data_IF_304052351011
#
_entry.id   IF_304052351011
#
_cell.length_a   1.000
_cell.length_b   1.000
_cell.length_c   1.000
_cell.angle_alpha   90.00
_cell.angle_beta   90.00
_cell.angle_gamma   90.00
#
_symmetry.space_group_name_H-M   'P 1'
#
loop_
_entity.id
_entity.type
_entity.pdbx_description
1 polymer ?
#
# COMPACT_ATOMS: atom_id res chain seq x y z
N UNK A 1 13.73 6.00 17.35
CA UNK A 1 13.02 7.50 16.93
C UNK A 1 13.70 8.21 15.93
N UNK A 2 14.77 9.00 16.54
CA UNK A 2 15.78 9.94 15.59
C UNK A 2 16.35 9.69 14.43
N UNK A 3 16.42 8.61 13.82
CA UNK A 3 16.74 7.90 12.64
C UNK A 3 15.36 8.39 11.87
N UNK A 4 13.69 7.70 11.77
CA UNK A 4 13.00 7.98 11.49
C UNK A 4 12.33 9.76 11.59
N UNK A 5 12.46 10.28 12.51
CA UNK A 5 12.39 11.71 11.83
C UNK A 5 13.46 12.70 11.21
N UNK A 6 14.98 12.02 11.13
CA UNK A 6 15.75 12.48 10.15
C UNK A 6 15.38 12.67 8.85
N UNK A 7 15.11 11.05 8.50
CA UNK A 7 14.44 10.51 7.31
C UNK A 7 13.23 11.61 6.83
N UNK A 8 12.42 11.51 7.31
CA UNK A 8 11.49 12.54 7.67
C UNK A 8 11.25 13.84 7.07
N UNK A 9 12.58 14.35 7.38
CA UNK A 9 12.96 15.65 7.12
C UNK A 9 14.13 15.91 6.38
N UNK A 10 14.47 14.63 5.51
CA UNK A 10 15.21 14.63 4.77
C UNK A 10 13.89 14.79 3.28
N UNK A 11 13.00 14.16 3.19
CA UNK A 11 12.12 13.50 2.28
C UNK A 11 11.28 15.39 2.53
N UNK A 12 11.00 16.06 3.29
CA UNK A 12 10.62 17.17 3.34
C UNK A 12 11.19 18.27 2.35
N UNK A 13 12.67 18.58 2.93
CA UNK A 13 13.65 19.22 2.55
C UNK A 13 13.44 19.02 0.66
N UNK A 14 13.92 17.62 0.55
CA UNK A 14 13.76 17.73 -1.07
C UNK A 14 12.45 17.63 -1.52
N UNK A 15 11.35 17.56 -0.99
CA UNK A 15 10.42 18.11 -1.79
C UNK A 15 10.07 18.94 -1.76
N UNK A 16 10.33 20.03 -1.25
CA UNK A 16 10.07 21.52 -1.01
C UNK A 16 10.85 22.20 -1.95
N UNK A 17 12.37 21.56 -2.02
CA UNK A 17 13.41 22.01 -3.29
C UNK A 17 13.10 21.18 -4.13
N UNK A 18 12.68 20.81 -4.68
CA UNK A 18 11.71 20.06 -5.97
C UNK A 18 11.16 20.88 -6.80
N UNK A 19 10.14 22.07 -5.98
CA UNK A 19 9.10 22.78 -6.53
C UNK A 19 9.73 24.07 -6.64
N UNK A 20 10.91 24.61 -6.28
CA UNK A 20 11.30 25.62 -6.52
C UNK A 20 12.32 25.49 -7.97
N UNK A 21 11.94 26.71 -8.80
CA UNK A 21 12.46 26.71 -10.29
C UNK A 21 14.25 26.31 -10.31
N UNK A 22 15.01 27.13 -9.68
CA UNK A 22 15.95 27.08 -9.48
C UNK A 22 16.80 25.77 -8.95
N UNK A 23 16.31 25.59 -7.76
CA UNK A 23 16.50 24.22 -6.90
C UNK A 23 16.26 22.70 -7.06
N UNK A 24 15.54 22.92 -7.89
CA UNK A 24 14.76 21.62 -8.78
C UNK A 24 15.51 20.63 -8.73
N UNK A 25 16.58 20.33 -9.34
CA UNK A 25 17.34 19.64 -9.15
C UNK A 25 18.16 19.22 -8.20
N UNK A 26 18.25 19.55 -7.19
CA UNK A 26 18.68 19.62 -5.78
C UNK A 26 18.47 19.28 -5.12
N UNK A 27 16.87 19.05 -5.33
CA UNK A 27 15.72 18.47 -4.91
C UNK A 27 15.53 16.86 -5.34
N UNK A 28 15.47 16.83 -6.30
CA UNK A 28 15.42 15.41 -6.93
C UNK A 28 17.10 14.88 -6.63
N UNK A 29 17.79 15.20 -6.61
CA UNK A 29 18.91 14.60 -5.63
C UNK A 29 18.83 14.18 -4.33
N UNK A 30 18.08 15.18 -3.62
CA UNK A 30 17.66 14.69 -2.40
C UNK A 30 16.66 13.82 -1.98
N UNK A 31 15.74 13.77 -2.83
CA UNK A 31 14.92 12.83 -2.94
C UNK A 31 15.58 11.49 -3.35
N UNK A 32 16.43 11.64 -4.03
CA UNK A 32 17.51 10.22 -4.44
C UNK A 32 17.92 9.56 -3.54
N UNK A 33 19.02 10.45 -2.74
CA UNK A 33 19.43 10.04 -1.48
C UNK A 33 18.34 9.73 -0.50
N UNK A 34 17.06 10.52 0.19
CA UNK A 34 16.13 9.74 0.60
C UNK A 34 15.73 8.41 0.51
N UNK A 35 15.50 7.97 -0.98
CA UNK A 35 15.75 6.32 -0.89
C UNK A 35 16.55 5.53 -0.89
N UNK A 36 18.07 5.49 -1.08
CA UNK A 36 19.13 5.30 -0.69
C UNK A 36 19.21 5.27 0.79
N UNK A 37 18.45 6.00 1.43
CA UNK A 37 18.74 6.00 2.87
C UNK A 37 17.47 5.13 3.68
N UNK A 38 16.79 5.07 2.85
CA UNK A 38 15.05 4.24 3.34
C UNK A 38 15.94 2.65 2.80
N UNK A 39 16.29 2.50 1.56
CA UNK A 39 17.06 1.20 1.22
C UNK A 39 18.03 0.76 2.43
N UNK A 40 18.78 1.31 2.89
CA UNK A 40 19.72 0.55 3.85
C UNK A 40 18.99 0.46 5.16
N UNK A 41 18.04 1.61 5.80
CA UNK A 41 17.02 1.33 6.16
C UNK A 41 16.16 -0.40 6.39
N UNK A 42 15.61 -0.86 5.00
CA UNK A 42 15.05 -2.14 5.50
C UNK A 42 15.59 -3.00 4.98
N UNK A 43 17.17 -2.70 4.25
CA UNK A 43 17.98 -4.12 4.23
C UNK A 43 18.71 -4.62 5.44
N UNK A 44 18.88 -3.59 5.88
CA UNK A 44 19.85 -4.06 7.30
C UNK A 44 19.70 -3.94 8.73
N UNK A 45 18.06 -3.41 8.56
CA UNK A 45 17.35 -3.31 10.30
C UNK A 45 17.58 -5.38 10.78
N UNK A 46 17.51 -5.21 11.90
CA UNK A 46 17.16 -6.24 12.47
C UNK A 46 16.18 -6.21 13.79
N UNK A 47 15.65 -7.31 13.28
CA UNK A 47 14.29 -7.39 14.38
C UNK A 47 12.89 -6.29 14.50
N UNK A 48 13.07 -5.92 13.35
CA UNK A 48 12.11 -4.44 12.93
C UNK A 48 10.82 -4.59 12.48
N UNK A 49 9.72 -4.72 12.88
CA UNK A 49 8.61 -4.92 12.18
C UNK A 49 7.91 -6.05 12.66
N UNK A 50 6.67 -6.19 12.94
CA UNK A 50 5.50 -7.34 13.21
C UNK A 50 6.26 -8.33 12.85
N UNK A 51 6.50 -8.56 11.21
CA UNK A 51 6.43 -9.78 10.68
C UNK A 51 7.94 -10.27 10.39
N UNK A 52 8.58 -9.64 11.15
CA UNK A 52 10.48 -9.59 10.42
C UNK A 52 10.34 -10.91 11.12
N UNK A 53 10.45 -11.60 12.33
CA UNK A 53 11.10 -12.59 13.19
C UNK A 53 10.47 -13.92 12.17
N UNK A 54 8.67 -13.64 11.31
CA UNK A 54 8.05 -14.66 10.73
C UNK A 54 8.48 -14.86 8.73
N UNK A 55 9.14 -13.76 8.43
CA UNK A 55 9.55 -14.10 7.47
C UNK A 55 10.93 -14.29 7.25
N UNK A 56 11.59 -14.61 8.59
CA UNK A 56 13.17 -14.70 8.35
C UNK A 56 12.93 -16.54 8.64
N UNK A 57 12.02 -16.68 9.62
CA UNK A 57 11.98 -17.79 10.00
C UNK A 57 10.94 -18.74 8.19
N UNK A 58 10.23 -18.15 7.68
CA UNK A 58 9.54 -18.30 6.48
C UNK A 58 11.36 -18.91 5.62
N UNK A 59 11.87 -17.62 5.47
CA UNK A 59 12.97 -17.75 4.67
C UNK A 59 14.10 -19.10 5.08
N UNK A 60 14.24 -19.67 6.12
CA UNK A 60 15.32 -20.54 6.81
C UNK A 60 14.65 -21.98 6.25
N UNK A 61 13.25 -21.70 6.51
CA UNK A 61 12.39 -23.03 6.57
C UNK A 61 12.28 -24.09 5.54
N UNK A 62 12.48 -22.77 4.23
CA UNK A 62 12.06 -22.74 2.80
C UNK A 62 13.56 -23.98 2.05
N UNK A 63 13.39 -25.18 1.39
CA UNK A 63 14.25 -25.45 1.12
C UNK A 63 14.93 -25.17 -0.45
N UNK A 64 15.80 -25.22 -0.38
CA UNK A 64 16.47 -25.07 -1.99
C UNK A 64 15.98 -25.69 -2.95
N UNK A 65 15.78 -25.24 -3.96
CA UNK A 65 15.51 -24.98 -5.90
C UNK A 65 15.04 -26.40 -5.72
N UNK A 66 16.88 -27.56 -5.77
CA UNK A 66 16.33 -29.00 -6.25
C UNK A 66 15.58 -29.79 -5.15
N UNK A 67 15.03 -29.21 -3.91
CA UNK A 67 14.58 -30.14 -2.88
C UNK A 67 13.40 -29.22 -2.73
N UNK A 68 12.52 -28.89 -3.30
CA UNK A 68 11.09 -28.26 -3.08
C UNK A 68 10.62 -29.04 -3.07
N UNK A 69 9.40 -29.11 -2.00
CA UNK A 69 8.38 -30.19 -1.93
C UNK A 69 7.24 -29.27 -1.53
N UNK A 70 5.98 -29.93 -1.73
CA UNK A 70 4.97 -29.28 -1.53
C UNK A 70 4.49 -28.83 -0.27
N UNK A 71 5.39 -29.22 0.94
CA UNK A 71 5.09 -28.66 2.05
C UNK A 71 5.80 -26.85 1.87
N UNK A 72 7.07 -26.73 1.33
CA UNK A 72 7.55 -25.74 1.38
C UNK A 72 6.20 -24.28 0.40
N UNK A 73 5.16 -24.83 0.04
CA UNK A 73 4.39 -24.15 -0.17
C UNK A 73 3.13 -23.96 0.62
N UNK A 74 3.58 -23.39 1.89
CA UNK A 74 2.51 -22.77 3.25
C UNK A 74 2.46 -20.82 2.55
N UNK A 75 3.00 -20.58 1.91
CA UNK A 75 3.29 -19.44 1.68
C UNK A 75 2.96 -19.10 0.24
N UNK A 76 2.84 -17.79 -0.18
CA UNK A 76 2.28 -17.47 -1.70
C UNK A 76 3.43 -17.86 -2.96
N UNK A 77 3.25 -18.62 -3.90
CA UNK A 77 4.22 -19.34 -4.46
C UNK A 77 5.71 -18.61 -4.87
N UNK A 78 5.54 -16.88 -5.56
CA UNK A 78 6.31 -16.40 -5.54
C UNK A 78 7.52 -15.62 -4.80
N UNK A 79 7.20 -15.81 -3.08
CA UNK A 79 8.17 -15.93 -2.25
C UNK A 79 8.77 -16.84 -2.13
N UNK A 80 7.68 -18.09 -2.41
CA UNK A 80 8.77 -19.75 -1.82
C UNK A 80 9.55 -19.76 -2.97
N UNK A 81 9.95 -19.40 -4.34
CA UNK A 81 9.95 -19.79 -5.55
C UNK A 81 11.69 -18.20 -5.24
N UNK A 82 11.22 -17.56 -5.35
CA UNK A 82 12.64 -16.39 -4.85
C UNK A 82 13.19 -17.36 -3.63
N UNK A 83 12.54 -16.98 -2.16
CA UNK A 83 13.03 -17.43 -1.80
C UNK A 83 14.04 -18.74 -1.82
N UNK A 84 13.80 -20.13 -2.12
CA UNK A 84 13.92 -20.93 -2.69
C UNK A 84 15.28 -20.88 -3.36
N UNK A 85 15.50 -20.19 -4.45
CA UNK A 85 16.55 -19.97 -5.29
C UNK A 85 17.51 -19.00 -4.37
N UNK A 86 17.51 -18.16 -3.52
CA UNK A 86 18.53 -17.56 -2.96
C UNK A 86 19.07 -18.69 -1.71
N UNK A 87 18.40 -19.53 -1.18
CA UNK A 87 18.48 -20.28 -0.46
C UNK A 87 19.79 -21.73 -1.65
N UNK A 88 19.50 -21.45 -2.58
CA UNK A 88 20.08 -22.00 -3.41
C UNK A 88 21.42 -22.29 -3.65
N UNK A 89 21.66 -20.46 -3.49
CA UNK A 89 23.28 -20.19 -3.47
C UNK A 89 23.69 -19.32 -2.36
N UNK A 90 23.24 -19.93 -0.97
CA UNK A 90 23.73 -19.54 0.17
C UNK A 90 23.55 -18.14 0.52
N UNK A 91 22.44 -17.27 0.31
CA UNK A 91 22.35 -16.09 0.27
C UNK A 91 21.68 -15.74 1.54
N UNK A 92 21.52 -14.75 2.29
CA UNK A 92 21.16 -14.49 3.63
C UNK A 92 19.93 -13.81 3.36
N UNK A 93 18.85 -13.72 4.49
CA UNK A 93 17.71 -13.22 4.43
C UNK A 93 17.37 -11.62 3.79
N UNK A 94 18.92 -10.94 4.19
CA UNK A 94 18.75 -9.74 3.87
C UNK A 94 19.08 -9.58 2.20
N UNK A 95 19.26 -10.02 1.38
CA UNK A 95 19.29 -10.34 0.05
C UNK A 95 17.68 -10.82 -0.69
N UNK A 96 17.11 -11.27 0.24
CA UNK A 96 15.35 -11.12 -0.15
C UNK A 96 14.78 -10.00 0.24
N UNK A 97 15.04 -9.21 1.26
CA UNK A 97 14.41 -8.15 1.73
C UNK A 97 14.85 -7.28 1.34
N UNK A 98 16.39 -6.82 0.36
CA UNK A 98 16.76 -6.10 -1.15
C UNK A 98 15.88 -6.01 -1.99
N UNK A 99 15.72 -7.49 -2.58
CA UNK A 99 15.29 -7.91 -3.85
C UNK A 99 13.59 -7.56 -3.85
N UNK A 100 13.24 -7.72 -2.76
CA UNK A 100 11.30 -6.92 -2.34
C UNK A 100 11.12 -6.00 -2.64
N UNK A 101 12.39 -5.57 -1.93
CA UNK A 101 12.17 -3.56 -1.84
C UNK A 101 12.72 -2.92 -2.79
N UNK A 102 13.66 -3.75 -3.96
CA UNK A 102 13.71 -3.29 -5.38
C UNK A 102 12.12 -3.67 -6.58
N UNK A 103 11.90 -5.37 -5.95
CA UNK A 103 10.85 -5.09 -6.90
C UNK A 103 9.36 -3.96 -6.62
N UNK A 104 9.30 -3.46 -5.68
CA UNK A 104 8.22 -2.81 -4.63
C UNK A 104 8.70 -1.18 -5.84
N UNK A 105 10.23 -0.45 -5.36
CA UNK A 105 10.37 0.59 -6.07
C UNK A 105 10.31 0.58 -7.45
N UNK A 106 10.97 -0.53 -8.35
CA UNK A 106 10.92 -0.44 -9.70
C UNK A 106 9.86 -0.12 -10.55
N UNK A 107 8.62 -1.10 -9.64
CA UNK A 107 6.97 -1.24 -10.26
C UNK A 107 6.55 0.18 -9.91
N UNK A 108 6.30 0.54 -8.51
CA UNK A 108 6.29 2.33 -7.89
C UNK A 108 6.41 3.31 -9.07
N UNK A 109 7.77 3.13 -9.20
CA UNK A 109 8.81 4.15 -10.21
C UNK A 109 7.61 4.23 -11.70
N UNK A 110 7.26 3.18 -11.98
CA UNK A 110 6.45 3.37 -13.32
C UNK A 110 4.95 4.06 -12.78
N UNK A 111 4.58 3.34 -11.58
CA UNK A 111 3.25 3.89 -11.71
C UNK A 111 3.09 5.33 -11.38
N UNK A 112 4.05 6.20 -10.57
CA UNK A 112 4.56 7.38 -10.01
C UNK A 112 4.41 8.38 -11.38
N UNK A 113 5.37 7.72 -12.55
CA UNK A 113 6.05 8.28 -13.65
C UNK A 113 4.07 8.67 -14.04
N UNK A 114 3.61 7.55 -14.45
CA UNK A 114 2.50 7.69 -15.22
C UNK A 114 1.47 8.62 -14.78
N UNK A 115 0.77 8.74 -12.83
CA UNK A 115 -0.28 9.40 -12.59
C UNK A 115 0.42 10.48 -12.04
N UNK A 116 1.42 10.61 -11.50
CA UNK A 116 1.81 11.95 -10.63
C UNK A 116 2.22 13.24 -11.36
N UNK A 117 1.27 14.05 -11.02
CA UNK A 117 2.06 15.33 -11.70
C UNK A 117 3.15 15.89 -10.50
N UNK A 118 3.14 15.44 -9.81
CA UNK A 118 4.57 15.88 -8.92
C UNK A 118 5.50 14.83 -8.02
N UNK A 119 6.01 14.05 -9.08
CA UNK A 119 6.89 12.92 -8.51
C UNK A 119 7.76 12.67 -7.59
N UNK A 120 8.39 14.03 -7.05
CA UNK A 120 8.75 14.06 -5.59
C UNK A 120 8.12 13.73 -4.86
N UNK A 121 7.18 14.83 -4.21
CA UNK A 121 5.84 14.94 -3.30
C UNK A 121 5.21 13.62 -3.09
N UNK A 122 4.89 12.85 -4.49
CA UNK A 122 4.41 11.76 -4.52
C UNK A 122 5.52 10.25 -3.92
N UNK A 123 6.66 10.42 -4.21
CA UNK A 123 7.26 9.58 -3.28
C UNK A 123 7.56 9.64 -1.68
N UNK A 124 7.34 11.17 -1.54
CA UNK A 124 7.49 11.21 -0.10
C UNK A 124 6.07 10.90 0.58
N UNK A 125 5.08 11.22 0.52
CA UNK A 125 3.84 10.52 0.50
C UNK A 125 3.81 9.51 0.68
N UNK A 126 3.80 8.48 -0.75
CA UNK A 126 4.32 6.87 -0.30
C UNK A 126 4.65 6.67 0.87
N UNK A 127 5.86 7.22 1.04
CA UNK A 127 7.07 6.86 2.27
C UNK A 127 5.71 7.52 3.43
N UNK A 128 5.05 8.42 3.66
CA UNK A 128 4.75 8.99 5.04
C UNK A 128 3.10 7.66 5.40
N UNK A 129 2.88 7.52 3.86
CA UNK A 129 1.46 6.67 4.49
C UNK A 129 1.54 5.08 4.08
N UNK A 130 2.93 4.63 3.30
CA UNK A 130 2.51 3.26 3.11
C UNK A 130 4.13 2.51 3.42
N UNK A 131 5.02 3.44 3.18
CA UNK A 131 6.14 2.70 3.73
C UNK A 131 6.85 1.60 4.59
N UNK A 132 6.61 2.08 5.75
CA UNK A 132 6.82 1.17 7.20
C UNK A 132 5.81 -0.15 6.49
N UNK A 133 4.28 0.12 6.48
CA UNK A 133 3.82 -0.97 6.56
C UNK A 133 3.62 -1.76 5.32
N UNK A 134 4.43 -1.43 4.14
CA UNK A 134 4.97 -2.19 2.88
C UNK A 134 6.08 -3.00 3.06
N UNK A 135 7.26 -2.50 3.42
CA UNK A 135 8.21 -2.72 3.34
C UNK A 135 8.74 -3.30 4.88
N UNK A 136 8.38 -3.32 6.08
CA UNK A 136 7.99 -3.72 7.28
C UNK A 136 7.61 -4.89 7.81
N UNK A 137 6.11 -4.92 7.35
CA UNK A 137 5.41 -5.80 8.13
C UNK A 137 4.54 -6.88 7.24
N UNK A 138 3.62 -5.59 5.99
CA UNK A 138 2.75 -6.41 5.17
C UNK A 138 3.98 -6.08 3.47
N UNK A 139 5.15 -7.28 4.04
CA UNK A 139 5.92 -6.72 2.76
C UNK A 139 5.68 -7.36 1.49
N UNK A 140 4.92 -8.79 1.05
CA UNK A 140 4.43 -9.66 0.36
C UNK A 140 3.51 -8.62 -0.34
N UNK A 141 2.30 -8.29 0.53
CA UNK A 141 0.88 -7.41 -0.18
C UNK A 141 1.71 -6.17 -0.54
N UNK A 142 2.71 -5.20 0.05
CA UNK A 142 3.37 -4.30 -0.41
C UNK A 142 4.34 -4.77 -1.97
N UNK A 143 4.40 -5.76 -2.15
CA UNK A 143 5.23 -6.24 -3.30
C UNK A 143 3.68 -6.19 -4.32
N UNK A 144 2.63 -7.25 -3.98
CA UNK A 144 1.26 -7.48 -4.73
C UNK A 144 0.76 -5.97 -4.98
N UNK A 145 0.78 -5.03 -4.16
CA UNK A 145 0.34 -3.96 -4.75
C UNK A 145 0.73 -2.92 -5.71
N UNK A 146 2.63 -2.89 -5.53
CA UNK A 146 3.15 -2.59 -6.40
C UNK A 146 3.06 -2.56 -7.81
N UNK A 147 2.59 -4.20 -8.07
CA UNK A 147 2.40 -4.82 -9.26
C UNK A 147 0.90 -4.54 -9.96
N UNK A 148 0.08 -4.34 -8.70
CA UNK A 148 -1.74 -3.88 -8.99
C UNK A 148 -1.37 -2.40 -9.93
N UNK A 149 -0.55 -1.33 -9.39
CA UNK A 149 -0.44 -0.18 -9.50
C UNK A 149 0.31 0.17 -10.91
N UNK A 150 1.48 -1.13 -11.14
CA UNK A 150 2.51 -1.09 -12.81
C UNK A 150 1.37 -1.49 -13.61
N UNK A 151 0.34 -2.76 -13.05
CA UNK A 151 -0.77 -2.92 -13.85
C UNK A 151 -1.89 -2.21 -14.42
N UNK A 152 -2.36 -1.57 -14.01
CA UNK A 152 -3.15 0.26 -13.93
C UNK A 152 -2.22 0.76 -14.88
N UNK A 153 -0.72 1.27 -14.52
CA UNK A 153 -0.36 2.14 -15.79
C UNK A 153 0.19 1.45 -16.85
N UNK A 154 -0.02 0.65 -17.39
CA UNK A 154 -0.10 -0.39 -18.34
C UNK A 154 -1.26 -0.81 -19.25
N UNK A 155 -2.72 -0.94 -18.47
CA UNK A 155 -3.91 -0.66 -18.72
C UNK A 155 -4.11 0.36 -19.54
N UNK A 156 -4.04 1.64 -19.17
CA UNK A 156 -4.08 3.35 -19.43
C UNK A 156 -3.41 3.54 -20.95
N UNK A 157 -1.82 2.61 -21.35
CA UNK A 157 -1.58 3.12 -22.51
C UNK A 157 -2.01 2.16 -23.38
N UNK A 158 -3.12 1.20 -23.19
CA UNK A 158 -3.73 0.46 -24.11
C UNK A 158 -2.77 -1.20 -23.87
N UNK A 159 -1.81 -1.62 -23.25
CA UNK A 159 -0.83 -2.70 -23.47
C UNK A 159 -1.57 -3.96 -21.92
N UNK A 160 -2.80 -4.32 -22.54
CA UNK A 160 -3.71 -5.14 -22.33
C UNK A 160 -2.61 -6.19 -21.34
N UNK A 161 -1.97 -6.90 -22.34
CA UNK A 161 -1.55 -8.03 -22.11
C UNK A 161 -0.48 -7.60 -20.80
N UNK A 162 0.26 -6.75 -20.97
CA UNK A 162 1.53 -6.20 -19.84
C UNK A 162 0.42 -5.76 -18.70
N UNK A 163 -0.44 -5.57 -18.26
CA UNK A 163 -1.43 -5.57 -17.25
C UNK A 163 -1.66 -6.44 -16.60
N UNK A 164 -2.31 -7.43 -17.77
CA UNK A 164 -2.62 -9.07 -17.05
C UNK A 164 -1.65 -9.42 -16.58
N UNK A 165 -0.59 -9.40 -17.12
CA UNK A 165 0.62 -10.13 -16.43
C UNK A 165 1.48 -9.38 -15.20
N UNK A 166 1.37 -8.40 -15.24
CA UNK A 166 1.67 -7.61 -13.79
C UNK A 166 0.79 -7.77 -12.66
N UNK A 167 -0.62 -8.31 -12.82
CA UNK A 167 -1.85 -8.66 -11.71
C UNK A 167 -1.48 -10.27 -11.75
N UNK A 168 -1.18 -10.79 -12.90
CA UNK A 168 -0.87 -12.77 -12.21
C UNK A 168 0.70 -12.14 -11.37
N UNK A 169 1.82 -11.48 -11.91
CA UNK A 169 2.85 -11.55 -10.75
C UNK A 169 2.69 -11.38 -9.55
N UNK A 170 1.80 -10.09 -9.29
CA UNK A 170 1.15 -9.76 -7.86
C UNK A 170 0.72 -10.97 -7.54
N UNK A 171 -0.33 -11.56 -8.23
CA UNK A 171 -0.66 -12.87 -7.40
C UNK A 171 -0.20 -14.03 -6.82
N UNK A 172 1.17 -13.77 -7.29
CA UNK A 172 2.23 -14.66 -7.35
C UNK A 172 3.23 -14.59 -5.24
N UNK A 173 2.84 -13.10 -5.35
CA UNK A 173 2.90 -12.68 -3.55
C UNK A 173 1.62 -12.32 -2.30
N UNK A 174 0.37 -12.12 -3.64
CA UNK A 174 -0.84 -12.00 -2.25
C UNK A 174 -1.99 -12.20 -3.52
N UNK A 175 -2.80 -13.45 -3.40
CA UNK A 175 -3.97 -13.84 -4.00
C UNK A 175 -4.37 -12.76 -4.49
N UNK A 176 -4.76 -11.11 -3.17
CA UNK A 176 -5.58 -10.46 -3.79
C UNK A 176 -5.63 -9.28 -4.57
N UNK A 177 -4.07 -9.46 -5.66
CA UNK A 177 -4.12 -8.94 -7.01
C UNK A 177 -5.00 -9.09 -8.08
N UNK A 178 -5.61 -10.44 -7.80
CA UNK A 178 -6.52 -10.96 -8.54
C UNK A 178 -8.44 -10.24 -8.56
N UNK A 179 -8.07 -10.22 -7.42
CA UNK A 179 -9.37 -9.14 -7.52
C UNK A 179 -9.51 -7.74 -7.98
N UNK A 180 -8.29 -7.59 -8.28
CA UNK A 180 -7.48 -6.04 -9.07
C UNK A 180 -8.23 -6.24 -10.22
N UNK A 181 -8.15 -7.86 -10.98
CA UNK A 181 -8.43 -7.42 -12.37
C UNK A 181 -10.13 -7.39 -12.95
N UNK A 182 -11.11 -7.67 -11.99
CA UNK A 182 -12.28 -6.85 -12.19
C UNK A 182 -12.51 -5.33 -12.40
N UNK A 183 -11.53 -4.71 -11.33
CA UNK A 183 -11.29 -3.08 -11.22
C UNK A 183 -10.59 -2.41 -12.07
N UNK A 184 -10.06 -3.45 -13.35
CA UNK A 184 -9.18 -2.78 -14.65
C UNK A 184 -10.41 -2.55 -15.55
N UNK A 185 -11.70 -2.84 -14.86
CA UNK A 185 -12.88 -2.80 -16.07
C UNK A 185 -13.72 -1.84 -15.63
N UNK A 186 -13.34 -1.67 -14.22
CA UNK A 186 -14.29 -0.57 -13.07
C UNK A 186 -13.70 1.22 -13.55
N UNK A 187 -14.57 1.81 -14.19
CA UNK A 187 -14.61 2.61 -15.28
C UNK A 187 -14.25 3.97 -15.17
N UNK A 188 -13.22 4.58 -16.49
CA UNK A 188 -12.93 6.14 -16.15
C UNK A 188 -14.24 6.59 -16.28
N UNK A 189 -15.23 6.72 -16.08
CA UNK A 189 -16.62 7.00 -16.18
C UNK A 189 -16.67 7.90 -14.89
N UNK A 190 -16.81 9.41 -15.15
CA UNK A 190 -17.51 9.81 -14.07
C UNK A 190 -19.39 9.59 -13.71
N UNK A 191 -19.32 9.03 -12.66
CA UNK A 191 -21.04 8.72 -12.03
C UNK A 191 -21.47 10.04 -11.54
N UNK A 192 -22.93 9.90 -11.49
CA UNK A 192 -23.31 10.79 -10.88
C UNK A 192 -23.21 11.03 -9.13
N UNK A 193 -23.27 12.22 -8.37
CA UNK A 193 -22.86 12.12 -7.08
C UNK A 193 -23.82 11.32 -6.06
N UNK A 194 -25.06 11.13 -6.54
CA UNK A 194 -25.90 10.06 -5.99
C UNK A 194 -26.29 8.91 -6.04
N UNK A 195 -25.19 8.39 -6.97
CA UNK A 195 -24.38 7.13 -6.73
C UNK A 195 -23.75 6.82 -5.99
N UNK A 196 -22.44 7.26 -5.77
CA UNK A 196 -21.60 7.63 -4.84
C UNK A 196 -22.23 7.59 -3.47
N UNK A 197 -23.29 8.33 -3.12
CA UNK A 197 -24.00 8.60 -2.16
C UNK A 197 -24.79 7.46 -1.49
N UNK A 198 -26.06 6.86 -2.74
CA UNK A 198 -26.01 5.62 -2.39
C UNK A 198 -25.34 4.51 -1.78
N UNK A 199 -24.48 4.23 -2.42
CA UNK A 199 -23.51 3.21 -2.12
C UNK A 199 -22.36 3.43 -0.97
N UNK A 200 -22.44 4.34 -0.31
CA UNK A 200 -21.80 4.64 0.51
C UNK A 200 -22.87 4.13 2.21
N UNK A 201 -23.94 4.82 1.63
CA UNK A 201 -25.03 4.60 2.61
C UNK A 201 -25.30 3.07 2.77
N UNK A 202 -25.28 2.45 1.42
CA UNK A 202 -25.42 1.20 1.37
C UNK A 202 -24.40 0.19 2.17
N UNK A 203 -22.99 0.75 2.16
CA UNK A 203 -22.09 0.01 2.63
C UNK A 203 -22.22 0.14 4.80
N UNK A 204 -22.50 1.61 4.62
CA UNK A 204 -22.53 1.55 5.96
C UNK A 204 -23.53 0.98 6.93
N UNK A 205 -25.14 0.90 5.82
CA UNK A 205 -25.96 -0.33 6.54
C UNK A 205 -24.98 -1.49 6.41
N UNK A 206 -24.36 -2.20 5.73
CA UNK A 206 -24.11 -3.60 5.90
C UNK A 206 -23.39 -3.45 7.01
N UNK A 207 -22.69 -2.32 7.05
CA UNK A 207 -21.19 -2.08 8.25
C UNK A 207 -21.88 -2.59 9.27
N UNK A 208 -23.05 -2.09 9.59
CA UNK A 208 -24.10 -1.96 11.04
C UNK A 208 -24.53 -3.71 11.48
N UNK A 209 -24.27 -4.57 10.21
CA UNK A 209 -24.90 -6.05 10.60
C UNK A 209 -23.60 -7.25 10.29
N UNK A 210 -22.32 -6.99 10.74
CA UNK A 210 -21.94 -7.60 10.11
C UNK A 210 -21.81 -9.44 10.31
N UNK A 211 -22.71 -9.76 11.32
CA UNK A 211 -23.44 -10.84 11.66
C UNK A 211 -24.22 -11.56 9.87
N UNK A 212 -24.72 -10.33 9.20
CA UNK A 212 -25.47 -11.08 8.06
C UNK A 212 -24.12 -11.11 6.96
N UNK A 213 -22.54 -10.45 7.06
CA UNK A 213 -22.17 -10.81 6.39
C UNK A 213 -21.44 -12.06 6.52
N UNK A 214 -21.13 -12.44 8.16
CA UNK A 214 -20.55 -13.74 8.28
C UNK A 214 -20.95 -14.64 7.76
N UNK A 215 -22.37 -14.71 7.89
CA UNK A 215 -23.16 -16.07 7.42
C UNK A 215 -23.50 -15.83 5.94
N UNK A 216 -23.11 -14.97 5.37
CA UNK A 216 -23.29 -14.78 3.79
C UNK A 216 -21.38 -15.78 3.35
N UNK A 217 -20.64 -15.34 4.40
CA UNK A 217 -19.61 -15.94 4.13
C UNK A 217 -19.28 -17.53 4.64
N UNK A 218 -19.82 -17.77 5.08
CA UNK A 218 -20.24 -18.83 5.82
C UNK A 218 -20.84 -20.13 4.49
N UNK A 219 -21.97 -19.22 4.17
CA UNK A 219 -22.98 -20.05 3.20
C UNK A 219 -22.43 -20.20 1.45
N UNK A 220 -21.56 -19.37 1.10
CA UNK A 220 -21.25 -19.13 -0.21
C UNK A 220 -19.30 -19.90 0.13
N UNK A 221 -18.79 -19.40 0.81
CA UNK A 221 -17.58 -19.98 0.99
C UNK A 221 -17.12 -21.73 1.56
N UNK A 222 -18.27 -21.92 2.78
CA UNK A 222 -17.73 -23.39 3.53
C UNK A 222 -18.18 -24.36 2.14
N UNK A 223 -18.40 -23.84 0.93
CA UNK A 223 -18.78 -25.12 0.32
C UNK A 223 -17.93 -24.78 -0.46
N UNK A 224 -16.93 -23.91 -0.83
CA UNK A 224 -16.00 -23.79 -2.05
C UNK A 224 -14.35 -23.80 -1.43
N UNK A 225 -14.14 -22.99 0.15
CA UNK A 225 -12.64 -23.05 0.42
C UNK A 225 -12.30 -23.92 1.63
N UNK A 226 -13.27 -24.94 1.70
CA UNK A 226 -13.13 -25.69 3.42
C UNK A 226 -13.16 -24.70 4.25
N UNK A 227 -12.45 -25.54 5.87
CA UNK A 227 -12.37 -24.68 6.83
C UNK A 227 -10.81 -24.18 6.08
N UNK A 228 -10.55 -23.38 5.54
CA UNK A 228 -9.17 -22.62 5.43
C UNK A 228 -8.99 -21.54 6.36
N UNK A 229 -8.06 -21.97 6.99
CA UNK A 229 -7.34 -21.44 8.55
C UNK A 229 -7.57 -20.47 8.45
N UNK A 230 -6.73 -19.53 7.17
CA UNK A 230 -6.28 -17.99 7.18
C UNK A 230 -7.99 -16.94 6.97
N UNK A 231 -8.61 -17.63 6.02
CA UNK A 231 -10.07 -16.75 6.22
C UNK A 231 -10.77 -16.76 7.55
N UNK A 232 -10.52 -18.25 8.23
CA UNK A 232 -11.14 -17.86 9.22
C UNK A 232 -11.06 -17.33 10.65
N UNK A 233 -9.13 -17.23 10.28
CA UNK A 233 -8.57 -15.87 10.55
C UNK A 233 -9.01 -14.52 10.74
N UNK A 234 -8.98 -14.66 9.82
CA UNK A 234 -9.27 -13.04 9.29
C UNK A 234 -10.94 -12.51 9.79
N UNK A 235 -11.82 -13.62 9.76
CA UNK A 235 -12.78 -13.47 10.07
C UNK A 235 -13.29 -13.55 11.00
N UNK A 236 -12.71 -13.63 12.37
CA UNK A 236 -12.59 -14.21 13.82
C UNK A 236 -11.54 -12.96 14.38
N UNK A 237 -11.14 -11.83 13.88
CA UNK A 237 -10.82 -10.59 14.04
C UNK A 237 -9.21 -10.72 13.92
N UNK A 238 -8.73 -11.97 13.50
CA UNK A 238 -7.30 -12.35 13.58
C UNK A 238 -6.24 -12.09 14.61
N UNK A 239 -5.22 -11.74 14.94
CA UNK A 239 -4.84 -11.92 16.10
C UNK A 239 -5.62 -11.28 17.63
N UNK A 240 -6.36 -10.76 17.24
CA UNK A 240 -7.04 -10.02 19.07
C UNK A 240 -8.05 -11.39 18.85
N UNK A 241 -8.64 -12.04 17.84
CA UNK A 241 -9.80 -13.07 18.32
C UNK A 241 -10.88 -12.20 18.21
N UNK A 242 -11.32 -10.78 18.16
CA UNK A 242 -12.31 -10.23 18.24
C UNK A 242 -12.36 -9.59 16.96
N UNK A 243 -13.51 -9.35 16.75
CA UNK A 243 -14.20 -8.43 15.66
C UNK A 243 -13.96 -6.86 16.05
N UNK A 244 -13.30 -6.09 15.36
CA UNK A 244 -13.50 -4.53 15.50
C UNK A 244 -14.63 -3.91 15.90
N UNK A 245 -14.81 -3.06 16.68
CA UNK A 245 -15.52 -2.46 16.94
C UNK A 245 -15.89 -1.35 15.83
N UNK A 246 -17.35 -1.28 15.24
CA UNK A 246 -17.62 -0.86 13.69
C UNK A 246 -17.35 1.16 14.19
N UNK A 247 -16.30 1.45 13.39
CA UNK A 247 -16.31 2.71 13.73
C UNK A 247 -15.83 3.49 12.22
N UNK A 248 -15.48 4.82 12.71
CA UNK A 248 -15.25 6.23 11.49
C UNK A 248 -13.83 6.58 12.08
N UNK A 249 -12.96 6.22 11.55
CA UNK A 249 -11.61 6.53 11.64
C UNK A 249 -11.23 8.13 11.35
N UNK A 250 -10.49 8.84 11.83
CA UNK A 250 -10.06 10.04 10.92
C UNK A 250 -9.82 9.83 9.53
N UNK A 251 -8.67 8.74 9.09
CA UNK A 251 -8.19 8.45 7.92
C UNK A 251 -9.40 8.43 6.83
N UNK A 252 -10.46 7.97 6.78
CA UNK A 252 -11.72 7.77 6.39
C UNK A 252 -12.48 8.80 6.02
N UNK A 253 -12.22 9.77 7.05
CA UNK A 253 -12.92 11.12 6.99
C UNK A 253 -12.01 11.97 6.09
N UNK A 254 -10.53 12.02 6.24
CA UNK A 254 -9.72 12.70 4.74
C UNK A 254 -9.61 11.60 3.71
N UNK A 255 -10.15 10.71 3.63
CA UNK A 255 -10.16 10.28 2.05
C UNK A 255 -11.57 10.28 1.34
N UNK A 256 -12.55 10.37 2.63
CA UNK A 256 -13.63 11.22 1.71
C UNK A 256 -13.57 12.10 1.59
N UNK A 257 -13.28 13.35 2.29
CA UNK A 257 -12.67 14.93 1.95
C UNK A 257 -12.25 14.75 0.81
N UNK A 258 -10.96 13.83 0.52
CA UNK A 258 -9.72 14.11 -0.57
C UNK A 258 -10.71 13.51 -2.22
N UNK A 259 -11.63 11.92 -1.88
CA UNK A 259 -12.74 12.31 -2.83
C UNK A 259 -13.35 12.62 -3.12
N UNK A 260 -14.22 13.91 -2.10
CA UNK A 260 -15.26 14.79 -3.07
C UNK A 260 -14.23 15.96 -3.68
N UNK A 261 -13.16 16.32 -3.17
CA UNK A 261 -12.41 17.12 -3.31
C UNK A 261 -11.80 17.16 -4.75
N UNK A 262 -11.43 16.08 -5.33
CA UNK A 262 -11.34 15.19 -6.34
C UNK A 262 -12.21 15.02 -7.63
N UNK A 263 -13.46 14.71 -6.90
CA UNK A 263 -14.73 14.80 -7.70
C UNK A 263 -14.95 15.90 -8.32
N UNK A 264 -15.14 17.08 -7.50
CA UNK A 264 -15.43 18.43 -8.46
C UNK A 264 -14.38 19.14 -8.55
N UNK A 265 -13.07 18.95 -8.90
CA UNK A 265 -12.18 19.52 -9.36
C UNK A 265 -10.92 18.76 -10.36
N UNK A 266 -10.82 17.75 -10.08
CA UNK A 266 -10.00 17.02 -11.25
C UNK A 266 -11.27 16.02 -12.38
N UNK A 267 -10.94 16.38 -13.45
CA UNK A 267 -12.12 16.32 -14.63
C UNK A 267 -11.77 15.23 -15.66
N UNK A 268 -10.15 15.12 -15.45
CA UNK A 268 -9.28 14.22 -16.30
C UNK A 268 -9.25 12.46 -16.16
N UNK A 269 -9.50 12.15 -17.74
CA UNK A 269 -9.51 10.53 -17.44
C UNK A 269 -8.83 9.39 -15.90
N UNK A 270 -7.77 10.30 -15.72
CA UNK A 270 -6.82 9.90 -15.03
C UNK A 270 -7.25 10.13 -13.63
N UNK A 271 -7.72 10.93 -13.65
CA UNK A 271 -8.03 11.54 -12.25
C UNK A 271 -9.73 11.34 -11.76
N UNK A 272 -10.42 10.93 -12.77
CA UNK A 272 -11.43 10.03 -12.75
C UNK A 272 -11.13 8.64 -12.52
N UNK A 273 -10.37 7.83 -12.79
CA UNK A 273 -9.97 6.25 -12.55
C UNK A 273 -9.70 6.47 -11.02
N UNK A 274 -8.06 7.74 -10.33
CA UNK A 274 -7.83 7.95 -9.24
C UNK A 274 -8.95 7.70 -7.92
N UNK A 275 -9.89 8.61 -8.00
CA UNK A 275 -10.94 9.45 -7.17
C UNK A 275 -11.87 7.95 -7.53
N UNK A 276 -12.48 7.38 -8.22
CA UNK A 276 -13.28 5.95 -8.36
C UNK A 276 -12.49 4.89 -7.56
N UNK A 277 -10.79 4.50 -7.48
CA UNK A 277 -10.04 3.42 -6.63
C UNK A 277 -10.32 3.73 -5.80
N UNK A 278 -9.95 5.51 -5.21
CA UNK A 278 -10.23 5.76 -3.52
C UNK A 278 -11.68 5.77 -3.11
N UNK A 279 -12.18 5.62 -3.58
CA UNK A 279 -13.92 5.82 -3.36
C UNK A 279 -14.22 4.27 -3.04
N UNK A 280 -13.71 3.37 -4.02
CA UNK A 280 -14.08 1.89 -3.70
C UNK A 280 -12.78 0.87 -2.52
N UNK A 281 -11.97 1.51 -2.33
CA UNK A 281 -11.28 1.79 -0.81
C UNK A 281 -11.73 2.04 0.60
N UNK A 282 -12.62 3.42 0.14
CA UNK A 282 -13.95 3.78 0.99
C UNK A 282 -14.64 2.63 1.19
N UNK A 283 -15.23 2.23 0.41
CA UNK A 283 -16.16 1.24 0.22
C UNK A 283 -16.15 0.28 0.92
N UNK A 284 -14.78 -0.53 0.59
CA UNK A 284 -14.56 -1.64 0.97
C UNK A 284 -14.41 -1.68 2.07
N UNK A 285 -13.53 -0.12 2.89
CA UNK A 285 -13.14 -0.37 4.44
C UNK A 285 -14.42 -0.05 5.32
N UNK A 286 -15.50 0.75 4.62
CA UNK A 286 -16.55 0.55 5.21
C UNK A 286 -17.59 -0.78 5.71
N UNK A 287 -17.58 -1.56 4.08
CA UNK A 287 -18.34 -2.82 4.13
C UNK A 287 -17.90 -3.82 5.19
N UNK A 288 -16.38 -3.81 5.57
CA UNK A 288 -15.60 -4.77 6.06
C UNK A 288 -14.66 -4.43 7.21
N UNK A 289 -15.22 -2.94 7.76
CA UNK A 289 -14.80 -2.20 8.57
C UNK A 289 -14.51 -3.04 10.29
N UNK A 290 -15.57 -4.08 10.30
CA UNK A 290 -15.41 -5.64 11.49
C UNK A 290 -14.54 -6.43 11.33
N UNK A 291 -14.17 -6.66 10.16
CA UNK A 291 -13.03 -7.39 10.01
C UNK A 291 -11.62 -6.31 9.19
N UNK A 292 -10.95 -6.27 10.45
CA UNK A 292 -10.04 -5.09 10.45
C UNK A 292 -8.89 -5.58 8.96
N UNK A 293 -8.56 -6.75 9.15
CA UNK A 293 -7.31 -7.05 7.72
C UNK A 293 -7.37 -7.60 6.73
N UNK A 294 -9.07 -7.91 6.47
CA UNK A 294 -9.70 -7.59 5.06
C UNK A 294 -9.92 -6.09 4.63
N UNK A 295 -10.56 -5.55 5.32
CA UNK A 295 -10.35 -3.93 4.81
C UNK A 295 -9.70 -3.54 4.88
N UNK A 296 -8.41 -3.64 5.80
CA UNK A 296 -6.70 -2.75 5.51
C UNK A 296 -6.53 -3.12 4.23
N UNK A 297 -6.08 -4.47 4.05
CA UNK A 297 -5.75 -4.71 2.88
C UNK A 297 -6.09 -4.18 1.54
N UNK A 298 -7.55 -4.63 1.11
CA UNK A 298 -8.53 -3.70 0.07
C UNK A 298 -8.34 -2.14 0.20
N UNK A 299 -8.37 -1.82 1.43
CA UNK A 299 -8.47 -0.15 1.27
C UNK A 299 -6.80 0.38 1.11
N UNK A 300 -5.94 -0.42 1.55
CA UNK A 300 -4.43 0.12 1.63
C UNK A 300 -4.33 0.40 0.24
N UNK A 301 -4.33 -0.47 -0.65
CA UNK A 301 -3.88 -1.28 -2.45
C UNK A 301 -4.58 0.13 -2.62
N UNK A 302 -5.64 0.36 -2.55
CA UNK A 302 -7.15 1.85 -3.23
C UNK A 302 -6.07 2.96 -2.55
N UNK A 303 -6.11 3.01 -1.38
CA UNK A 303 -5.32 4.24 -0.61
C UNK A 303 -4.21 4.60 -1.19
N UNK A 304 -3.06 4.04 -2.13
CA UNK A 304 -2.23 4.24 -2.84
C UNK A 304 -2.49 5.68 -4.24
N UNK A 305 -3.93 5.32 -4.32
CA UNK A 305 -4.90 6.62 -4.77
C UNK A 305 -4.22 7.86 -4.28
N UNK A 306 -4.05 8.09 -2.92
CA UNK A 306 -3.59 9.64 -2.57
C UNK A 306 -2.46 10.22 -2.71
N UNK A 307 -1.51 9.38 -3.05
CA UNK A 307 0.08 9.50 -3.57
C UNK A 307 0.15 10.08 -4.47
N UNK A 308 -0.69 10.14 -5.57
CA UNK A 308 -1.21 10.72 -7.22
C UNK A 308 -2.41 11.99 -6.83
N UNK A 309 -3.26 11.50 -6.25
CA UNK A 309 -4.56 12.70 -5.70
C UNK A 309 -4.20 14.09 -5.64
N UNK A 310 -3.12 14.01 -4.29
CA UNK A 310 -2.47 14.76 -3.65
C UNK A 310 -2.36 15.75 -4.27
N UNK A 311 -0.69 15.21 -5.35
CA UNK A 311 -0.12 16.33 -6.08
C UNK A 311 -1.34 17.07 -7.27
N UNK A 312 -2.20 16.06 -7.65
CA UNK A 312 -3.08 16.79 -8.89
C UNK A 312 -3.36 17.87 -8.42
N UNK A 313 -4.28 17.62 -7.14
CA UNK A 313 -4.86 18.60 -6.26
C UNK A 313 -4.21 19.71 -6.09
N UNK A 314 -3.02 20.09 -5.20
CA UNK A 314 -2.12 20.50 -5.65
C UNK A 314 -1.58 21.39 -6.64
N UNK A 315 -1.35 21.10 -7.69
CA UNK A 315 -1.12 22.07 -9.04
C UNK A 315 -2.55 22.35 -9.55
N UNK A 316 -3.28 22.26 -9.04
CA UNK A 316 -4.43 23.07 -9.69
C UNK A 316 -4.41 24.86 -8.78
N UNK A 317 -3.41 25.06 -7.88
CA UNK A 317 -3.04 25.89 -7.41
C UNK A 317 -2.10 27.17 -7.38
N UNK A 318 -2.83 27.76 -8.34
CA UNK A 318 -1.72 29.30 -9.42
C UNK A 318 -0.81 30.00 -8.60
N UNK A 319 -1.50 30.08 -7.20
CA UNK A 319 -1.06 31.69 -6.63
C UNK A 319 0.33 30.66 -5.58
N UNK A 320 1.19 30.93 -5.76
CA UNK A 320 2.41 30.48 -4.98
C UNK A 320 2.26 30.32 -3.35
N UNK A 321 1.84 31.70 -2.68
CA UNK A 321 1.31 31.44 -1.29
C UNK A 321 0.35 30.30 -0.96
N UNK A 322 -0.43 30.03 -1.56
CA UNK A 322 -1.53 29.06 -1.25
C UNK A 322 -1.25 27.84 -2.11
N UNK A 323 -0.18 28.05 -2.87
CA UNK A 323 0.30 26.36 -3.67
C UNK A 323 1.16 25.75 -2.07
N UNK A 324 2.02 26.76 -1.43
CA UNK A 324 3.17 26.85 -0.54
C UNK A 324 1.76 26.27 0.69
N UNK A 325 1.48 26.76 1.16
CA UNK A 325 0.49 26.27 2.27
C UNK A 325 0.05 25.20 2.00
N UNK A 326 -0.76 24.67 1.01
CA UNK A 326 -1.33 23.43 1.04
C UNK A 326 -0.37 22.05 0.89
N UNK A 327 1.15 22.72 0.50
CA UNK A 327 2.12 21.38 0.25
C UNK A 327 2.44 21.12 2.20
N UNK A 328 2.65 22.32 2.85
CA UNK A 328 2.91 22.11 3.92
C UNK A 328 1.93 21.60 4.84
N UNK A 329 0.78 21.65 4.26
CA UNK A 329 -0.79 20.49 5.16
C UNK A 329 -0.83 19.43 4.62
N UNK A 330 -0.77 19.35 3.35
CA UNK A 330 -0.03 18.17 3.02
C UNK A 330 0.77 17.02 3.43
N UNK A 331 1.90 17.76 3.70
CA UNK A 331 3.39 17.10 4.11
C UNK A 331 2.84 17.07 5.61
N UNK A 332 2.38 18.03 6.67
CA UNK A 332 1.88 17.78 8.12
C UNK A 332 1.26 16.59 7.88
N UNK A 333 0.20 16.85 7.34
CA UNK A 333 -0.84 15.19 7.39
C UNK A 333 0.05 13.76 7.58
N UNK A 334 0.89 13.76 5.93
CA UNK A 334 1.74 12.67 5.92
C UNK A 334 2.87 12.40 7.45
N UNK A 335 3.61 13.44 7.56
CA UNK A 335 4.03 13.49 9.10
C UNK A 335 2.90 13.04 10.25
N UNK A 336 1.88 12.89 10.32
CA UNK A 336 1.05 12.97 11.66
C UNK A 336 0.75 11.49 11.14
N UNK A 337 0.44 11.15 10.13
CA UNK A 337 0.17 9.44 9.36
C UNK A 337 1.26 8.43 9.65
N UNK A 338 2.68 9.00 9.69
CA UNK A 338 3.48 8.55 9.81
C UNK A 338 4.21 8.38 11.52
N UNK A 339 4.34 9.46 12.08
CA UNK A 339 4.40 9.51 13.25
C UNK A 339 3.06 8.31 14.18
N UNK A 340 1.86 8.38 13.48
CA UNK A 340 0.50 7.47 13.84
C UNK A 340 1.46 5.92 14.07
N UNK A 341 1.66 5.46 12.68
CA UNK A 341 2.41 4.27 11.86
C UNK A 341 3.44 3.98 13.25
N UNK A 342 4.40 4.67 13.35
CA UNK A 342 5.62 4.38 14.00
C UNK A 342 5.35 4.53 15.40
N UNK A 343 4.53 4.54 16.20
CA UNK A 343 4.10 5.02 17.60
C UNK A 343 2.84 3.59 17.84
N UNK A 344 2.43 3.24 16.73
CA UNK A 344 2.04 1.77 17.09
C UNK A 344 2.97 0.46 17.78
N UNK A 345 2.74 0.53 19.19
CA UNK A 345 3.37 -0.49 20.07
C UNK A 345 3.02 -1.67 19.64
N UNK A 346 2.25 -2.30 18.86
CA UNK A 346 2.11 -3.91 18.25
C UNK A 346 2.49 -4.00 17.07
N UNK A 347 2.95 -2.95 16.32
CA UNK A 347 4.17 -2.64 14.94
C UNK A 347 5.88 -2.94 15.29
N UNK A 348 6.10 -3.19 16.20
CA UNK A 348 7.77 -3.36 16.61
C UNK A 348 8.45 -2.60 15.88
N UNK A 349 8.07 -0.95 15.57
CA UNK A 349 9.06 -0.12 14.70
C UNK A 349 9.95 0.77 15.64
N UNK A 350 9.47 0.65 17.27
CA UNK A 350 10.81 0.58 18.19
C UNK A 350 11.14 0.29 19.12
N UNK A 351 12.83 0.13 19.80
CA UNK A 351 13.70 0.78 18.89
C UNK A 351 13.88 0.45 17.72
N UNK A 352 14.51 1.10 16.40
CA UNK A 352 15.55 0.36 15.17
C UNK A 352 16.75 0.01 15.36
N UNK A 353 16.94 -1.55 15.11
CA UNK A 353 17.76 -2.16 15.45
C UNK A 353 18.78 -2.46 14.03
N UNK A 354 19.68 -2.55 13.93
CA UNK A 354 20.64 -2.79 12.48
C UNK A 354 21.49 -4.08 13.01
N UNK A 355 21.38 -4.92 12.21
CA UNK A 355 22.51 -6.14 12.03
C UNK A 355 23.84 -6.00 12.30
N UNK A 356 24.22 -4.39 12.16
CA UNK A 356 25.85 -4.62 12.54
C UNK A 356 25.82 -4.15 14.43
N UNK A 357 24.58 -3.99 14.65
CA UNK A 357 24.38 -3.35 16.68
C UNK A 357 24.20 -4.80 17.54
N UNK A 358 24.50 -6.05 16.54
CA UNK A 358 24.63 -7.32 17.24
C UNK A 358 26.05 -8.16 17.46
#
# INVERSE_FOLDING_TARGET
>A
MGIYYFLLWIGVIGTFLSQDSRLKRTGFYIIFIYILALFVMVVFRYDVGTDYLEYTDYYYRIHSLFELTSEDFFVEPGYVLLSSLLRSIGAPFELLSFILFLIIVCNLKRAIAFFSDNIPLSVVLYVFLFFLSFHFNLIRHGVMVSFVWKGYSWWFVGKKKRAFISLVCGAMFHALSLCFLSLLFIHLRKYPIYIYAGVLVFSFIISAHPDWLLSLFDTLLSSIIGTDNRLFFYLNGGHSGVLNETGVTIGMFFNLTLFCVSYFLLIDKKSIFLYNILFIGITFFLLFNSFGAISERIASTCYVANIFILPSVLNLMYVNKWRFLCLAVILLYGILMFNKEVSKESANYIPFTTIFSM
#
